data_IF_258191174399
#
_entry.id   IF_258191174399
#
_cell.length_a   1.000
_cell.length_b   1.000
_cell.length_c   1.000
_cell.angle_alpha   90.00
_cell.angle_beta   90.00
_cell.angle_gamma   90.00
#
_symmetry.space_group_name_H-M   'P 1'
#
loop_
_entity.id
_entity.type
_entity.pdbx_description
1 polymer ?
#
# COMPACT_ATOMS: atom_id res chain seq x y z
N UNK A 1 23.73 -16.93 8.12
CA UNK A 1 23.51 -15.93 7.39
C UNK A 1 22.52 -15.50 7.11
N UNK A 2 22.62 -13.81 7.58
CA UNK A 2 20.79 -12.89 7.25
C UNK A 2 20.86 -12.26 5.75
N UNK A 3 20.04 -13.19 4.93
CA UNK A 3 19.34 -12.60 3.78
C UNK A 3 18.89 -11.29 3.64
N UNK A 4 19.14 -10.51 2.98
CA UNK A 4 18.29 -9.16 2.37
C UNK A 4 16.77 -9.27 2.41
N UNK A 5 15.41 -9.02 3.41
CA UNK A 5 14.32 -9.18 3.12
C UNK A 5 13.84 -7.91 2.43
N UNK A 6 13.04 -8.51 1.21
CA UNK A 6 12.48 -7.14 0.64
C UNK A 6 11.44 -6.73 0.91
N UNK A 7 10.42 -5.76 0.03
CA UNK A 7 9.71 -5.17 0.10
C UNK A 7 8.48 -6.09 -0.81
N UNK A 8 7.67 -6.62 -0.51
CA UNK A 8 6.57 -7.33 -1.47
C UNK A 8 5.02 -7.16 -1.64
N UNK A 9 4.41 -6.52 -2.82
CA UNK A 9 3.25 -5.98 -3.06
C UNK A 9 2.64 -7.56 -3.19
N UNK A 10 1.72 -8.14 -2.65
CA UNK A 10 0.97 -9.21 -3.79
C UNK A 10 -0.68 -8.79 -3.93
N UNK A 11 -1.42 -8.93 -5.01
CA UNK A 11 -2.56 -8.56 -5.37
C UNK A 11 -3.30 -9.94 -5.39
N UNK A 12 -4.37 -9.80 -4.62
CA UNK A 12 -5.49 -10.33 -4.39
C UNK A 12 -7.01 -10.18 -5.52
N UNK A 13 -7.88 -11.06 -5.69
CA UNK A 13 -8.87 -10.71 -6.21
C UNK A 13 -10.30 -10.56 -4.94
N UNK A 14 -10.11 -11.42 -3.83
CA UNK A 14 -10.91 -11.43 -3.26
C UNK A 14 -10.46 -10.36 -1.28
N UNK A 15 -11.50 -10.13 -0.73
CA UNK A 15 -11.43 -9.56 0.32
C UNK A 15 -10.13 -10.08 1.80
N UNK A 16 -10.84 -11.78 1.65
CA UNK A 16 -10.06 -12.30 2.19
C UNK A 16 -8.65 -12.75 2.60
N UNK A 17 -8.41 -12.39 0.90
CA UNK A 17 -6.98 -12.96 0.52
C UNK A 17 -6.56 -14.10 0.51
N UNK A 18 -7.76 -14.56 -0.60
CA UNK A 18 -7.42 -16.03 0.36
C UNK A 18 -6.71 -16.98 -1.78
N UNK A 19 -6.78 -16.29 -2.67
CA UNK A 19 -6.44 -16.62 -3.86
C UNK A 19 -5.24 -15.62 -4.20
N UNK A 20 -3.76 -15.91 -4.42
CA UNK A 20 -3.41 -14.32 -4.88
C UNK A 20 -3.40 -14.43 -6.62
N UNK A 21 -3.24 -13.27 -6.82
CA UNK A 21 -3.09 -12.65 -8.13
C UNK A 21 -1.79 -12.98 -8.86
N UNK A 22 -1.85 -13.70 -9.82
CA UNK A 22 -0.16 -14.68 -10.77
C UNK A 22 0.64 -13.24 -10.15
N UNK A 23 0.33 -12.02 -10.86
CA UNK A 23 1.48 -11.14 -10.77
C UNK A 23 1.78 -10.38 -9.12
N UNK A 24 2.95 -10.69 -8.39
CA UNK A 24 3.28 -9.82 -7.53
C UNK A 24 4.68 -8.97 -8.13
N UNK A 25 4.88 -7.67 -7.07
CA UNK A 25 5.88 -6.75 -6.82
C UNK A 25 6.67 -7.24 -5.64
N UNK A 26 8.16 -7.47 -6.14
CA UNK A 26 9.04 -7.51 -4.76
C UNK A 26 10.12 -5.91 -5.55
N UNK A 27 10.31 -5.48 -4.52
CA UNK A 27 10.70 -4.04 -4.43
C UNK A 27 12.28 -4.28 -5.37
N UNK A 28 12.86 -3.63 -6.16
CA UNK A 28 13.92 -3.74 -6.81
C UNK A 28 15.08 -3.93 -5.91
N UNK A 29 14.63 -2.33 -4.89
CA UNK A 29 15.46 -1.43 -3.94
C UNK A 29 14.23 -1.43 -2.60
N UNK A 30 14.55 -1.74 -1.48
CA UNK A 30 13.44 -1.18 -0.85
C UNK A 30 13.60 0.07 0.01
N UNK A 31 12.43 0.12 -0.22
CA UNK A 31 12.18 2.11 0.07
C UNK A 31 13.31 2.67 1.45
N UNK A 32 13.58 3.62 1.22
CA UNK A 32 14.56 4.50 2.46
C UNK A 32 13.67 4.63 3.84
N UNK A 33 12.34 4.83 3.44
CA UNK A 33 11.33 5.92 4.14
C UNK A 33 9.56 5.03 3.83
N UNK A 34 9.01 4.58 4.55
CA UNK A 34 7.26 4.08 4.37
C UNK A 34 6.80 5.31 6.10
N UNK A 35 5.31 5.81 5.21
CA UNK A 35 4.48 6.26 6.23
C UNK A 35 3.24 5.71 6.79
N UNK A 36 3.28 5.46 7.86
CA UNK A 36 1.48 4.46 8.65
C UNK A 36 0.97 5.90 9.12
N UNK A 37 -0.20 6.02 8.68
CA UNK A 37 -1.00 7.45 9.04
C UNK A 37 -2.38 6.89 9.48
N UNK A 38 -2.71 7.22 10.82
CA UNK A 38 -3.69 7.00 11.26
C UNK A 38 -4.80 7.90 11.64
N UNK A 39 -6.04 8.44 11.66
CA UNK A 39 -7.21 8.93 11.68
C UNK A 39 -8.23 8.81 12.76
N UNK A 40 -8.58 10.15 13.45
CA UNK A 40 -9.39 9.45 14.18
C UNK A 40 -10.14 11.13 14.57
N UNK A 41 -11.75 11.35 14.23
CA UNK A 41 -12.34 11.71 13.82
C UNK A 41 -12.86 12.07 15.59
N UNK A 42 -13.70 13.62 15.28
CA UNK A 42 -14.23 14.34 16.94
C UNK A 42 -15.08 15.24 16.51
N UNK A 43 -16.12 15.50 16.61
CA UNK A 43 -17.24 16.45 16.68
C UNK A 43 -17.17 17.29 17.72
N UNK A 44 -16.84 18.48 17.64
CA UNK A 44 -16.99 19.59 18.70
C UNK A 44 -18.19 19.74 18.97
N UNK A 45 -19.33 19.85 20.03
CA UNK A 45 -20.16 20.50 20.51
C UNK A 45 -20.18 22.06 20.90
N UNK A 46 -20.41 22.77 20.44
CA UNK A 46 -20.51 24.22 20.91
C UNK A 46 -22.07 23.81 21.21
N UNK A 47 -22.15 23.96 22.88
CA UNK A 47 -22.90 24.22 24.06
C UNK A 47 -23.28 25.83 23.88
N UNK A 48 -24.78 26.12 23.66
CA UNK A 48 -24.93 27.62 23.24
C UNK A 48 -24.80 27.96 25.04
N UNK A 49 -24.29 28.71 25.53
CA UNK A 49 -23.91 29.27 26.84
C UNK A 49 -22.71 29.10 27.83
N UNK A 50 -21.83 28.20 26.97
CA UNK A 50 -20.76 27.54 27.98
C UNK A 50 -19.53 27.86 27.07
N UNK A 51 -18.20 28.27 27.99
CA UNK A 51 -16.47 28.66 27.21
C UNK A 51 -16.46 27.24 27.01
N UNK A 52 -16.43 25.94 27.47
CA UNK A 52 -16.05 24.34 27.57
C UNK A 52 -16.70 23.96 26.19
N UNK A 53 -15.40 24.01 25.42
CA UNK A 53 -14.75 23.10 24.10
C UNK A 53 -14.83 21.81 24.64
N UNK A 54 -15.92 21.09 24.68
CA UNK A 54 -15.71 19.28 24.37
C UNK A 54 -15.47 18.48 23.42
N UNK A 55 -14.58 18.36 22.68
CA UNK A 55 -14.91 16.99 21.95
C UNK A 55 -15.50 15.97 21.99
N UNK A 56 -15.90 15.78 21.27
CA UNK A 56 -16.46 13.83 21.77
C UNK A 56 -15.81 13.16 19.97
N UNK A 57 -15.25 11.86 20.86
CA UNK A 57 -15.26 10.79 19.83
C UNK A 57 -16.02 10.53 18.86
N UNK A 58 -16.08 10.60 17.75
CA UNK A 58 -16.59 10.14 16.78
C UNK A 58 -16.49 8.54 15.76
N UNK A 59 -15.69 8.53 15.51
CA UNK A 59 -14.82 7.27 14.73
C UNK A 59 -13.80 7.34 14.50
N UNK A 60 -12.68 6.65 13.92
CA UNK A 60 -11.40 5.59 13.89
C UNK A 60 -11.61 5.71 12.15
N UNK A 61 -10.83 6.43 11.29
CA UNK A 61 -10.43 6.21 10.10
C UNK A 61 -9.81 5.10 9.59
N UNK A 62 -9.84 4.65 8.82
CA UNK A 62 -8.70 3.45 8.04
C UNK A 62 -7.46 4.22 7.95
N UNK A 63 -6.39 3.74 8.53
CA UNK A 63 -5.35 3.46 7.93
C UNK A 63 -4.53 4.27 6.43
N UNK A 64 -3.18 4.86 6.25
CA UNK A 64 -3.43 4.78 5.40
C UNK A 64 -1.85 4.61 5.16
N UNK A 65 -1.09 3.72 4.29
CA UNK A 65 0.15 3.65 3.93
C UNK A 65 0.61 4.45 2.24
N UNK A 66 2.05 4.92 3.10
CA UNK A 66 2.42 5.73 1.35
C UNK A 66 4.18 5.00 1.69
N UNK A 67 4.78 4.57 -0.04
CA UNK A 67 5.56 4.28 0.33
C UNK A 67 6.21 4.78 -1.24
N UNK A 68 7.47 5.00 -1.67
CA UNK A 68 7.92 4.81 -2.49
C UNK A 68 9.00 3.51 -2.99
N UNK A 69 8.48 3.36 -4.52
CA UNK A 69 9.88 2.20 -5.01
C UNK A 69 10.68 2.84 -6.01
N UNK A 70 11.58 2.44 -6.74
CA UNK A 70 12.25 2.69 -7.05
C UNK A 70 13.04 1.72 -8.36
N UNK A 71 12.31 1.70 -9.39
CA UNK A 71 12.75 1.30 -11.02
C UNK A 71 13.59 1.70 -11.73
N UNK A 72 14.96 0.44 -12.01
CA UNK A 72 16.19 1.18 -13.03
C UNK A 72 16.46 -0.17 -14.01
N UNK A 73 16.81 0.54 -15.00
CA UNK A 73 16.87 -0.48 -15.82
C UNK A 73 18.48 -0.72 -16.44
N UNK A 74 19.31 0.35 -15.73
CA UNK A 74 20.97 0.61 -16.16
C UNK A 74 21.83 0.12 -15.29
N UNK A 75 21.57 -0.35 -14.03
CA UNK A 75 22.20 -1.01 -13.43
C UNK A 75 22.69 -2.52 -13.77
N UNK A 76 23.89 -3.00 -13.68
CA UNK A 76 24.42 -4.50 -14.23
C UNK A 76 23.49 -5.88 -13.42
N UNK A 77 23.04 -6.62 -13.86
CA UNK A 77 21.93 -7.45 -13.52
C UNK A 77 20.63 -6.82 -13.71
N UNK A 78 20.18 -5.87 -13.54
CA UNK A 78 18.58 -5.28 -14.01
C UNK A 78 18.49 -5.86 -15.67
N UNK A 79 17.96 -7.12 -15.96
CA UNK A 79 17.58 -7.60 -16.99
C UNK A 79 16.52 -7.35 -17.75
N UNK A 80 14.87 -7.29 -16.74
CA UNK A 80 13.92 -6.51 -17.04
C UNK A 80 13.84 -5.40 -17.58
N UNK A 81 13.09 -5.57 -19.03
CA UNK A 81 12.70 -3.92 -19.19
C UNK A 81 12.22 -2.78 -18.32
N UNK A 82 12.32 -1.63 -17.79
CA UNK A 82 11.83 -0.79 -16.91
C UNK A 82 10.07 -0.87 -17.56
N UNK A 83 9.71 -0.59 -18.72
CA UNK A 83 8.03 -0.84 -19.31
C UNK A 83 7.55 -2.10 -18.80
N UNK A 84 8.11 -3.12 -18.34
CA UNK A 84 7.74 -4.55 -17.97
C UNK A 84 7.14 -4.47 -16.62
N UNK A 85 8.28 -3.79 -15.74
CA UNK A 85 8.09 -3.69 -14.31
C UNK A 85 7.07 -3.04 -14.48
N UNK A 86 6.96 -1.59 -15.04
CA UNK A 86 6.04 -1.00 -14.83
C UNK A 86 4.31 -1.01 -14.74
N UNK A 87 4.41 -2.20 -15.86
CA UNK A 87 2.83 -2.88 -16.49
C UNK A 87 2.76 -4.42 -15.48
N UNK A 88 3.86 -4.42 -14.76
CA UNK A 88 3.29 -5.76 -13.34
C UNK A 88 2.77 -4.64 -12.27
N UNK A 89 3.22 -3.29 -12.16
CA UNK A 89 2.81 -2.83 -11.10
C UNK A 89 1.39 -2.11 -11.90
N UNK A 90 1.62 -1.76 -12.46
CA UNK A 90 0.31 -1.45 -12.98
C UNK A 90 -1.03 -1.88 -12.63
N UNK A 91 -0.74 -3.33 -12.96
CA UNK A 91 -1.67 -4.13 -12.96
C UNK A 91 -2.32 -4.78 -11.73
N UNK A 92 -1.51 -4.35 -10.61
CA UNK A 92 -2.17 -4.45 -9.28
C UNK A 92 -2.68 -3.28 -8.50
N UNK A 93 -2.18 -2.21 -9.29
CA UNK A 93 -3.34 -0.78 -8.79
C UNK A 93 -4.28 -0.50 -9.74
N UNK A 94 -4.56 -1.31 -11.36
CA UNK A 94 -5.92 -1.36 -11.67
C UNK A 94 -6.98 -1.88 -11.84
N UNK A 95 -8.26 -1.09 -12.20
CA UNK A 95 -9.40 -2.25 -11.95
C UNK A 95 -9.22 -3.35 -12.89
N UNK A 96 -9.93 -4.91 -11.83
CA UNK A 96 -9.56 -5.89 -12.37
C UNK A 96 -10.78 -5.81 -13.67
N UNK A 97 -10.68 -6.95 -15.06
CA UNK A 97 -11.59 -6.80 -15.74
C UNK A 97 -13.09 -7.02 -15.71
N UNK A 98 -13.08 -8.32 -14.37
CA UNK A 98 -14.41 -9.03 -13.94
C UNK A 98 -15.23 -8.21 -12.75
N UNK A 99 -14.71 -7.63 -12.12
CA UNK A 99 -14.97 -6.90 -11.04
C UNK A 99 -15.30 -5.70 -11.01
N UNK A 100 -14.48 -5.02 -11.99
CA UNK A 100 -14.68 -3.11 -12.35
C UNK A 100 -13.76 -2.19 -10.77
N UNK A 101 -13.12 -3.52 -10.33
CA UNK A 101 -12.45 -2.91 -9.07
C UNK A 101 -10.85 -3.32 -8.93
N UNK A 102 -10.17 -2.38 -8.71
CA UNK A 102 -8.54 -2.40 -7.82
C UNK A 102 -9.05 -3.79 -7.31
N UNK A 103 -7.70 -4.64 -7.25
CA UNK A 103 -7.67 -5.64 -6.57
C UNK A 103 -7.24 -5.32 -4.94
N UNK A 104 -7.17 -6.68 -3.82
CA UNK A 104 -7.06 -6.04 -2.73
C UNK A 104 -5.33 -6.61 -2.41
N UNK A 105 -4.71 -5.53 -2.07
CA UNK A 105 -3.23 -5.33 -1.47
C UNK A 105 -2.83 -6.13 0.03
N UNK A 106 -1.71 -6.93 -0.28
CA UNK A 106 -0.86 -7.23 0.53
C UNK A 106 0.49 -7.01 0.84
N UNK A 107 1.18 -5.88 1.65
CA UNK A 107 2.39 -5.43 1.71
C UNK A 107 3.19 -5.78 2.67
N UNK A 108 4.03 -6.63 2.56
CA UNK A 108 5.32 -6.86 3.54
C UNK A 108 6.42 -6.69 3.24
N UNK A 109 7.39 -6.61 4.95
CA UNK A 109 8.80 -6.27 4.47
C UNK A 109 9.11 -7.24 5.59
N UNK A 110 9.97 -8.09 5.67
CA UNK A 110 10.20 -8.57 6.41
C UNK A 110 10.01 -9.27 7.20
N UNK A 111 10.23 -8.36 8.48
CA UNK A 111 10.12 -8.35 10.27
C UNK A 111 9.26 -7.03 10.33
N UNK A 112 8.91 -6.17 9.66
CA UNK A 112 8.33 -4.96 10.10
C UNK A 112 6.55 -5.38 10.36
N UNK A 113 6.29 -5.03 11.36
CA UNK A 113 4.53 -4.90 11.28
C UNK A 113 4.02 -4.13 10.83
N UNK A 114 3.53 -3.72 10.08
CA UNK A 114 2.07 -2.93 9.41
C UNK A 114 1.04 -3.43 9.88
N UNK A 115 0.69 -4.51 9.71
CA UNK A 115 -0.99 -4.65 9.83
C UNK A 115 -1.93 -4.50 10.68
N UNK A 116 -3.12 -4.78 11.31
CA UNK A 116 -4.11 -4.73 12.13
C UNK A 116 -3.90 -6.10 13.05
N UNK A 117 -3.86 -5.79 14.58
CA UNK A 117 -4.02 -6.76 15.32
C UNK A 117 -2.66 -7.77 15.70
N UNK A 118 -3.11 -8.85 15.12
CA UNK A 118 -1.85 -9.86 14.59
C UNK A 118 -1.34 -9.94 13.03
N UNK A 119 -1.89 -9.30 12.41
CA UNK A 119 -1.73 -9.44 11.15
C UNK A 119 0.03 -8.49 11.01
N UNK A 120 0.99 -9.08 10.17
CA UNK A 120 2.32 -8.64 9.86
C UNK A 120 1.92 -7.56 9.04
N UNK A 121 1.55 -7.93 7.41
CA UNK A 121 1.12 -7.38 6.54
C UNK A 121 0.47 -6.06 6.21
N UNK A 122 1.05 -4.93 6.12
CA UNK A 122 -0.91 -3.74 5.95
C UNK A 122 -1.32 -4.50 4.21
N UNK A 123 -2.33 -4.25 5.19
CA UNK A 123 -3.89 -4.77 4.26
C UNK A 123 -4.99 -3.62 3.81
N UNK A 124 -4.71 -2.92 2.80
CA UNK A 124 -5.47 -1.89 1.52
C UNK A 124 -5.86 -2.46 0.23
N UNK A 125 -6.24 -1.50 -0.09
CA UNK A 125 -6.74 -0.88 -2.07
C UNK A 125 -6.27 -0.05 -2.32
N UNK A 126 -5.62 0.70 -3.64
CA UNK A 126 -5.40 1.35 -4.21
C UNK A 126 -5.41 2.75 -3.92
N UNK A 127 -5.18 3.62 -3.39
CA UNK A 127 -5.59 4.95 -3.28
C UNK A 127 -5.27 6.34 -4.21
N UNK A 128 -3.47 5.68 -4.38
CA UNK A 128 -3.15 6.65 -5.60
C UNK A 128 -1.68 6.07 -6.27
N UNK A 129 -1.79 6.25 -6.87
CA UNK A 129 0.32 5.94 -7.79
C UNK A 129 0.53 6.65 -9.13
N UNK A 130 2.08 7.53 -8.79
CA UNK A 130 2.00 8.44 -9.55
C UNK A 130 3.67 8.15 -9.34
N UNK A 131 4.02 7.81 -11.01
CA UNK A 131 4.63 7.38 -11.40
C UNK A 131 5.99 8.51 -12.11
N UNK A 132 6.96 8.80 -11.75
CA UNK A 132 8.06 9.92 -12.01
C UNK A 132 8.87 9.43 -12.69
N UNK A 133 8.97 9.22 -13.89
CA UNK A 133 9.89 9.12 -15.36
C UNK A 133 11.27 9.90 -15.18
N UNK A 134 12.50 9.65 -14.94
CA UNK A 134 13.50 9.73 -14.90
C UNK A 134 15.02 9.38 -15.56
N UNK A 135 16.08 10.02 -16.02
CA UNK A 135 16.95 9.22 -17.11
C UNK A 135 16.73 8.36 -18.35
N UNK A 136 16.56 9.50 -18.85
CA UNK A 136 16.06 8.66 -20.81
C UNK A 136 16.96 7.97 -21.38
N UNK A 137 17.25 7.18 -22.47
CA UNK A 137 17.88 7.23 -23.34
C UNK A 137 18.04 7.87 -24.63
N UNK A 138 18.85 7.80 -25.62
CA UNK A 138 18.48 8.60 -26.49
C UNK A 138 16.84 8.87 -27.41
N UNK A 139 16.44 7.49 -27.79
CA UNK A 139 15.15 7.10 -28.30
C UNK A 139 14.06 7.58 -27.52
N UNK A 140 14.57 8.11 -25.86
CA UNK A 140 13.41 8.80 -25.29
C UNK A 140 12.69 7.35 -24.01
N UNK A 141 13.10 6.09 -24.28
CA UNK A 141 13.03 5.49 -23.30
C UNK A 141 13.40 5.51 -21.88
N UNK A 142 12.19 5.68 -21.25
CA UNK A 142 13.10 6.10 -19.81
C UNK A 142 13.74 4.63 -18.85
N UNK A 143 14.95 5.22 -18.33
CA UNK A 143 15.61 3.83 -17.54
C UNK A 143 15.76 4.20 -16.18
N UNK A 144 14.95 4.98 -15.57
CA UNK A 144 14.81 4.67 -14.15
C UNK A 144 12.97 5.29 -14.30
N UNK A 145 12.79 5.11 -12.84
CA UNK A 145 11.38 5.70 -12.44
C UNK A 145 11.46 5.06 -11.05
N UNK A 146 10.70 6.55 -10.70
CA UNK A 146 10.46 6.43 -9.08
C UNK A 146 9.01 6.52 -8.70
N UNK A 147 8.46 5.63 -8.13
CA UNK A 147 6.54 5.48 -8.04
C UNK A 147 6.38 5.76 -6.46
N UNK A 148 5.24 6.33 -6.59
CA UNK A 148 4.99 7.03 -4.95
C UNK A 148 3.30 6.01 -5.21
N UNK A 149 3.16 4.98 -4.74
CA UNK A 149 2.50 4.02 -3.79
C UNK A 149 1.46 4.77 -2.73
N UNK A 150 0.58 5.00 -2.43
CA UNK A 150 -0.41 5.64 -1.90
C UNK A 150 -1.69 4.55 -1.69
N UNK A 151 -1.70 3.62 -0.21
CA UNK A 151 -2.61 2.67 0.15
C UNK A 151 -3.91 3.01 1.26
N UNK A 152 -4.80 2.27 1.07
CA UNK A 152 -6.00 2.82 2.28
C UNK A 152 -6.66 1.81 2.63
N UNK A 153 -6.23 1.50 4.21
CA UNK A 153 -6.72 0.41 4.47
C UNK A 153 -8.11 0.04 4.46
N UNK A 154 -8.14 -1.78 4.13
CA UNK A 154 -8.72 -2.66 4.21
C UNK A 154 -8.70 -4.20 4.10
N UNK A 155 -9.44 -4.27 5.60
CA UNK A 155 -9.06 -5.61 6.05
C UNK A 155 -10.65 -5.84 6.41
N UNK A 156 -10.38 -7.15 6.18
CA UNK A 156 -11.29 -8.38 6.12
C UNK A 156 -12.68 -8.25 7.75
N UNK A 157 -13.91 -7.94 7.37
CA UNK A 157 -14.64 -8.07 8.67
C UNK A 157 -14.87 -9.18 9.32
N UNK A 158 -14.15 -10.23 8.49
CA UNK A 158 -13.62 -11.64 9.26
C UNK A 158 -13.09 -11.55 10.61
N UNK A 159 -11.92 -10.92 10.00
CA UNK A 159 -10.44 -10.45 10.91
C UNK A 159 -10.97 -9.60 11.70
N UNK A 160 -11.58 -8.13 11.48
CA UNK A 160 -12.25 -7.39 12.21
C UNK A 160 -12.99 -7.74 13.25
N UNK A 161 -13.88 -8.46 13.04
CA UNK A 161 -14.73 -9.37 13.99
C UNK A 161 -14.01 -10.11 15.16
N UNK A 162 -12.77 -10.61 14.67
CA UNK A 162 -11.94 -11.85 15.26
C UNK A 162 -11.14 -10.97 16.46
N UNK A 163 -11.09 -9.70 16.44
CA UNK A 163 -10.43 -9.03 17.25
C UNK A 163 -11.00 -8.22 18.36
N UNK A 164 -12.38 -7.58 17.73
CA UNK A 164 -13.43 -6.91 18.57
C UNK A 164 -13.79 -7.58 19.72
N UNK A 165 -13.93 -9.41 19.81
CA UNK A 165 -14.25 -10.31 20.81
C UNK A 165 -13.14 -10.09 22.29
N UNK A 166 -11.73 -8.76 22.12
CA UNK A 166 -10.72 -9.24 23.16
C UNK A 166 -11.03 -7.37 23.87
N UNK A 167 -12.24 -6.78 23.49
CA UNK A 167 -12.51 -5.41 24.37
C UNK A 167 -13.49 -5.75 25.29
#
# INVERSE_FOLDING_TARGET
MQTLAKLTIQGYTDQERRKPWVTSIEAMYNPDSLSLSYYTEYHTNKVFNQQDKINKYSSTGPSDLSLVLIFDARMPGNTIPLGERLRQLKSLCSPDDETGEPLYLSVSWGKLSMGEGDLRDYRGRVKGCTVIFTSFDRDGSPLRAEVHLALVEDTSLTLQQAQGRHL
#
